data_IF_600059099203
#
_entry.id   IF_600059099203
#
_cell.length_a   1.000
_cell.length_b   1.000
_cell.length_c   1.000
_cell.angle_alpha   90.00
_cell.angle_beta   90.00
_cell.angle_gamma   90.00
#
_symmetry.space_group_name_H-M   'P 1'
#
loop_
_entity.id
_entity.type
_entity.pdbx_description
1 polymer ?
#
# COMPACT_ATOMS: atom_id res chain seq x y z
N UNK A 1 1.43 21.84 17.34
CA UNK A 1 2.09 21.63 18.82
C UNK A 1 1.43 20.72 19.46
N UNK A 2 0.36 20.47 19.56
CA UNK A 2 -0.18 18.59 20.05
C UNK A 2 0.42 17.57 19.47
N UNK A 3 0.75 17.46 18.37
CA UNK A 3 1.06 16.11 17.27
C UNK A 3 2.72 16.46 17.65
N UNK A 4 3.03 17.06 17.47
CA UNK A 4 4.69 17.12 17.68
C UNK A 4 5.05 17.09 19.35
N UNK A 5 4.48 17.55 20.27
CA UNK A 5 4.37 16.87 22.01
C UNK A 5 4.44 15.41 21.67
N UNK A 6 3.30 15.04 21.35
CA UNK A 6 3.20 12.89 21.23
C UNK A 6 4.13 12.95 20.44
N UNK A 7 5.14 13.48 19.54
CA UNK A 7 5.99 12.61 18.88
C UNK A 7 6.95 12.48 20.15
N UNK A 8 7.34 14.00 19.93
CA UNK A 8 8.44 14.11 21.28
C UNK A 8 8.59 12.77 22.38
N UNK A 9 7.11 12.70 23.08
CA UNK A 9 7.00 11.80 23.93
C UNK A 9 7.52 10.54 23.75
N UNK A 10 6.72 9.64 22.44
CA UNK A 10 7.38 8.93 22.22
C UNK A 10 8.51 8.50 21.63
N UNK A 11 9.16 9.90 21.19
CA UNK A 11 10.82 9.81 20.69
C UNK A 11 11.76 9.64 21.97
N UNK A 12 10.99 9.84 23.32
CA UNK A 12 11.75 9.83 24.54
C UNK A 12 12.38 8.34 24.92
N UNK A 13 11.61 7.56 24.64
CA UNK A 13 11.48 6.23 24.71
C UNK A 13 12.75 5.09 23.92
N UNK A 14 13.77 4.81 24.08
CA UNK A 14 14.77 4.72 23.84
C UNK A 14 14.78 3.18 22.74
N UNK A 15 13.92 2.31 23.19
CA UNK A 15 13.65 1.18 22.65
C UNK A 15 12.03 1.56 21.42
N UNK A 16 11.90 2.71 21.45
CA UNK A 16 11.31 2.87 20.09
C UNK A 16 11.70 2.87 19.21
N UNK A 17 11.18 2.10 18.07
CA UNK A 17 11.32 1.15 16.91
C UNK A 17 10.50 2.53 16.19
N UNK A 18 10.61 3.74 16.40
CA UNK A 18 9.79 4.44 15.27
C UNK A 18 10.45 4.76 13.79
N UNK A 19 11.86 4.23 13.46
CA UNK A 19 11.88 4.20 12.24
C UNK A 19 10.84 3.09 11.52
N UNK A 20 10.95 1.75 12.68
CA UNK A 20 10.25 0.64 12.04
C UNK A 20 8.64 0.92 11.77
N UNK A 21 8.51 1.56 13.04
CA UNK A 21 6.95 1.96 12.81
C UNK A 21 6.48 2.88 11.52
N UNK A 22 7.56 4.01 11.18
CA UNK A 22 7.21 4.95 9.93
C UNK A 22 7.68 3.87 8.70
N UNK A 23 8.49 3.17 8.76
CA UNK A 23 9.22 2.34 7.73
C UNK A 23 7.44 1.63 7.37
N UNK A 24 7.17 0.71 8.32
CA UNK A 24 5.43 0.12 8.29
C UNK A 24 4.73 0.65 7.25
N UNK A 25 4.67 2.12 8.29
CA UNK A 25 3.18 2.92 8.08
C UNK A 25 3.49 3.18 6.17
N UNK A 26 4.87 3.93 5.98
CA UNK A 26 5.13 3.92 4.27
C UNK A 26 5.15 2.72 3.66
N UNK A 27 5.66 1.45 3.93
CA UNK A 27 5.20 0.74 3.03
C UNK A 27 3.78 0.14 2.97
N UNK A 28 2.96 0.28 3.94
CA UNK A 28 1.49 0.30 3.46
C UNK A 28 1.15 1.29 2.66
N UNK A 29 0.91 2.70 2.61
CA UNK A 29 1.00 3.68 1.60
C UNK A 29 1.87 3.85 0.45
N UNK A 30 3.24 2.90 0.12
CA UNK A 30 3.83 2.81 -1.14
C UNK A 30 3.36 1.48 -2.02
N UNK A 31 2.64 0.73 -1.34
CA UNK A 31 1.84 -0.68 -1.95
C UNK A 31 0.33 0.17 -1.91
N UNK A 32 -0.62 0.69 -1.34
CA UNK A 32 -1.57 0.99 -1.54
C UNK A 32 -2.02 1.97 -2.68
N UNK A 33 -0.80 3.12 -2.83
CA UNK A 33 -0.74 4.47 -3.76
C UNK A 33 0.24 3.86 -4.95
N UNK A 34 1.64 3.58 -4.56
CA UNK A 34 2.46 3.85 -5.68
C UNK A 34 1.96 2.71 -7.28
N UNK A 35 1.30 1.67 -6.99
CA UNK A 35 0.43 1.01 -7.96
C UNK A 35 -0.35 2.01 -8.79
N UNK A 36 -0.90 2.73 -8.18
CA UNK A 36 -2.73 3.59 -8.53
C UNK A 36 -2.09 4.62 -9.02
N UNK A 37 -1.22 5.45 -8.72
CA UNK A 37 -0.27 6.32 -9.36
C UNK A 37 0.33 6.08 -10.06
N UNK A 38 1.16 4.86 -10.62
CA UNK A 38 2.23 4.97 -11.87
C UNK A 38 0.59 4.29 -13.10
N UNK A 39 -0.16 3.28 -12.48
CA UNK A 39 -0.73 2.92 -13.64
C UNK A 39 -2.35 3.72 -14.29
N UNK A 40 -2.85 4.76 -13.50
CA UNK A 40 -3.60 6.27 -13.48
C UNK A 40 -2.87 6.56 -14.69
N UNK A 41 -1.15 7.12 -14.40
CA UNK A 41 -0.78 8.03 -15.36
C UNK A 41 -0.16 7.03 -17.08
N UNK A 42 0.04 5.52 -16.87
CA UNK A 42 0.36 5.45 -18.03
C UNK A 42 -0.77 4.28 -18.82
N UNK A 43 -1.56 3.95 -17.91
CA UNK A 43 -2.65 2.55 -18.56
C UNK A 43 -4.14 3.56 -18.70
N UNK A 44 -4.81 3.98 -20.03
CA UNK A 44 -5.92 4.52 -20.73
C UNK A 44 -6.69 3.17 -20.26
N UNK A 45 -7.02 1.85 -19.29
CA UNK A 45 -7.99 1.34 -19.21
C UNK A 45 -8.34 1.13 -17.70
N UNK A 46 -7.98 2.13 -16.71
CA UNK A 46 -7.68 2.04 -15.22
C UNK A 46 -9.30 2.20 -15.09
N UNK A 47 -9.82 1.66 -14.23
CA UNK A 47 -11.58 2.17 -13.50
C UNK A 47 -11.26 2.48 -12.66
N UNK A 48 -12.47 3.10 -12.10
CA UNK A 48 -12.65 3.38 -10.64
C UNK A 48 -12.51 2.38 -9.76
N UNK A 49 -13.39 1.20 -9.86
CA UNK A 49 -13.05 0.50 -9.10
C UNK A 49 -12.00 -0.44 -8.84
N UNK A 50 -10.86 -0.45 -10.38
CA UNK A 50 -10.11 -1.14 -9.77
C UNK A 50 -8.93 -0.06 -9.15
N UNK A 51 -9.30 1.05 -9.42
CA UNK A 51 -8.18 1.84 -8.18
C UNK A 51 -8.78 1.33 -6.66
N UNK A 52 -9.83 1.25 -6.70
CA UNK A 52 -10.43 1.10 -5.23
C UNK A 52 -9.74 -0.42 -4.67
N UNK A 53 -9.88 -1.41 -5.76
CA UNK A 53 -9.79 -2.88 -5.69
C UNK A 53 -7.77 -2.33 -5.14
N UNK A 54 -7.46 -1.97 -5.99
CA UNK A 54 -5.81 -2.31 -5.82
C UNK A 54 -5.52 -1.16 -4.30
N UNK A 55 -5.40 0.31 -3.76
CA UNK A 55 -5.72 0.64 -2.49
C UNK A 55 -5.90 -0.61 -1.86
N UNK A 56 -7.08 -1.28 -1.15
CA UNK A 56 -7.92 -1.90 0.07
C UNK A 56 -6.77 -2.99 -0.56
N UNK A 57 -6.18 -3.74 -1.37
CA UNK A 57 -5.48 -5.21 -1.95
C UNK A 57 -4.02 -4.86 -1.26
N UNK A 58 -3.76 -3.74 -1.70
CA UNK A 58 -2.34 -3.59 -1.34
C UNK A 58 -2.44 -3.25 0.00
N UNK A 59 -3.02 -2.32 0.98
CA UNK A 59 -3.21 -1.91 2.58
C UNK A 59 -3.26 -3.61 2.91
N UNK A 60 -3.75 -3.74 2.61
CA UNK A 60 -4.61 -5.49 3.48
C UNK A 60 -3.28 -6.37 3.28
N UNK A 61 -2.82 -6.61 1.88
CA UNK A 61 -1.32 -7.17 1.51
C UNK A 61 -0.48 -6.76 2.74
N UNK A 62 -0.10 -5.41 3.32
CA UNK A 62 1.11 -5.48 4.30
C UNK A 62 0.27 -5.75 5.26
N UNK A 63 -0.85 -5.31 6.24
CA UNK A 63 -0.93 -5.59 7.39
C UNK A 63 -0.74 -7.20 7.11
N UNK A 64 -1.55 -8.17 6.63
CA UNK A 64 -1.08 -9.94 6.57
C UNK A 64 -0.14 -9.84 6.20
N UNK A 65 0.53 -9.44 5.43
CA UNK A 65 2.17 -9.92 5.19
C UNK A 65 3.34 -9.91 6.70
N UNK A 66 2.79 -8.65 7.42
CA UNK A 66 3.51 -8.18 8.91
C UNK A 66 3.56 -9.23 9.42
N UNK A 67 2.26 -9.81 9.94
CA UNK A 67 1.43 -11.21 10.82
C UNK A 67 2.27 -12.75 10.66
N UNK A 68 2.71 -12.90 8.70
CA UNK A 68 3.17 -13.86 8.87
C UNK A 68 4.36 -14.11 9.01
N UNK A 69 5.26 -15.31 9.39
CA UNK A 69 6.48 -14.94 9.77
C UNK A 69 7.90 -16.45 8.91
N UNK A 70 8.84 -16.32 8.66
CA UNK A 70 9.20 -17.15 8.16
C UNK A 70 9.67 -17.18 6.66
N UNK A 71 10.74 -17.58 5.64
CA UNK A 71 11.40 -17.58 4.89
C UNK A 71 10.69 -16.37 3.93
N UNK A 72 9.82 -16.74 2.84
CA UNK A 72 9.70 -15.59 2.27
C UNK A 72 8.56 -14.61 2.92
N UNK A 73 8.36 -14.67 3.71
CA UNK A 73 7.50 -13.73 4.49
C UNK A 73 8.37 -12.72 5.61
N UNK A 74 9.60 -12.95 5.61
CA UNK A 74 10.78 -12.11 5.88
C UNK A 74 11.10 -10.98 4.82
N UNK A 75 10.60 -10.86 3.87
CA UNK A 75 10.68 -9.69 2.55
C UNK A 75 9.87 -8.92 3.05
N UNK A 76 10.22 -7.21 2.58
CA UNK A 76 9.89 -6.28 3.28
C UNK A 76 8.56 -6.65 2.63
N UNK A 77 7.30 -5.63 2.78
CA UNK A 77 5.95 -5.97 2.93
C UNK A 77 5.23 -4.83 1.66
N UNK A 78 6.67 -3.90 1.31
CA UNK A 78 5.88 -3.06 -0.04
C UNK A 78 5.52 -4.18 -1.07
N UNK A 79 6.95 -4.91 -1.04
CA UNK A 79 7.10 -5.67 -2.20
C UNK A 79 5.83 -6.14 -2.66
N UNK A 80 5.54 -7.62 -2.13
CA UNK A 80 4.42 -7.88 -2.32
C UNK A 80 3.02 -7.28 -2.27
N UNK A 81 3.04 -6.20 -1.48
CA UNK A 81 1.87 -5.63 -1.37
C UNK A 81 1.83 -4.25 -2.90
N UNK A 82 2.44 -4.21 -3.57
CA UNK A 82 2.47 -3.67 -4.77
C UNK A 82 2.38 -4.79 -5.75
N UNK A 83 2.78 -5.77 -5.53
CA UNK A 83 2.45 -7.14 -6.77
C UNK A 83 1.23 -7.28 -6.92
N UNK A 84 0.34 -7.43 -5.21
CA UNK A 84 -0.91 -7.51 -5.46
C UNK A 84 -1.82 -6.88 -5.74
N UNK A 85 -1.59 -5.26 -5.50
CA UNK A 85 -2.20 -4.73 -5.43
C UNK A 85 -2.29 -4.23 -7.21
N UNK A 86 -1.30 -4.16 -7.64
CA UNK A 86 -0.73 -4.14 -9.39
C UNK A 86 -1.81 -5.43 -10.08
N UNK A 87 -1.95 -6.75 -9.56
CA UNK A 87 -2.55 -7.28 -10.26
C UNK A 87 -4.23 -7.26 -9.91
N UNK A 88 -4.70 -6.82 -8.46
CA UNK A 88 -6.36 -6.53 -8.51
C UNK A 88 -6.43 -5.23 -9.37
N UNK A 89 -5.59 -4.30 -9.42
CA UNK A 89 -6.11 -3.12 -10.89
C UNK A 89 -6.54 -3.93 -12.09
N UNK A 90 -5.45 -4.04 -12.31
CA UNK A 90 -5.43 -5.01 -13.92
C UNK A 90 -6.65 -5.90 -13.68
N UNK A 91 -6.63 -6.90 -13.34
CA UNK A 91 -7.93 -7.41 -13.05
C UNK A 91 -9.18 -7.18 -12.95
N UNK A 92 -9.26 -6.06 -11.90
CA UNK A 92 -10.81 -5.30 -11.96
C UNK A 92 -10.94 -4.17 -12.91
N UNK A 93 -9.80 -3.70 -13.24
CA UNK A 93 -10.06 -2.63 -14.58
C UNK A 93 -10.32 -3.59 -16.11
N UNK A 94 -9.98 -4.95 -15.94
CA UNK A 94 -10.45 -5.42 -17.20
C UNK A 94 -11.16 -6.23 -17.19
N UNK A 95 -11.98 -6.57 -16.18
CA UNK A 95 -13.52 -7.34 -16.09
C UNK A 95 -14.55 -5.67 -16.49
N UNK A 96 -14.21 -5.08 -16.08
CA UNK A 96 -14.94 -3.66 -16.29
C UNK A 96 -14.73 -3.22 -17.86
N UNK A 97 -16.20 -2.69 -18.69
CA UNK A 97 -15.82 -2.14 -19.82
C UNK A 97 -15.13 -0.64 -19.43
N UNK A 98 -13.61 -0.37 -20.58
CA UNK A 98 -13.21 1.08 -20.37
C UNK A 98 -14.31 1.84 -20.09
N UNK A 99 -13.89 2.53 -19.22
CA UNK A 99 -14.90 3.93 -19.45
C UNK A 99 -14.95 5.04 -20.96
N UNK A 100 -15.68 4.64 -20.94
CA UNK A 100 -15.80 5.11 -22.95
C UNK A 100 -15.29 7.25 -21.94
N UNK A 101 -13.95 7.57 -22.93
CA UNK A 101 -14.99 9.21 -22.94
C UNK A 101 -16.33 9.41 -23.70
N UNK A 102 -17.10 9.52 -22.90
CA UNK A 102 -18.43 10.12 -23.24
C UNK A 102 -17.57 11.65 -23.62
#
# INVERSE_FOLDING_TARGET
>A
VGIAAAAFLLALDPDSQVLDLVAYAWAGFGAAFGPVVVLSLYWRRMSRNGVLAGIIVGGVTVVLWKQLQGGIFDLYEIVPGILVATLAILLVSRLERPAGVE
#
